data_IF_989036203939
#
_entry.id   IF_989036203939
#
_cell.length_a   1.000
_cell.length_b   1.000
_cell.length_c   1.000
_cell.angle_alpha   90.00
_cell.angle_beta   90.00
_cell.angle_gamma   90.00
#
_symmetry.space_group_name_H-M   'P 1'
#
loop_
_entity.id
_entity.type
_entity.pdbx_description
1 polymer ?
#
# COMPACT_ATOMS: atom_id res chain seq x y z
N UNK A 1 74.30 -10.17 12.81
CA UNK A 1 73.09 -9.33 13.58
C UNK A 1 72.24 -9.55 12.74
N UNK A 2 71.57 -9.88 13.77
CA UNK A 2 69.51 -9.87 13.23
C UNK A 2 69.66 -8.07 13.00
N UNK A 3 68.85 -7.79 11.72
CA UNK A 3 68.17 -6.87 11.75
C UNK A 3 66.55 -6.88 11.78
N UNK A 4 66.22 -6.17 12.94
CA UNK A 4 65.23 -6.04 13.57
C UNK A 4 64.29 -4.49 13.13
N UNK A 5 63.10 -4.91 11.95
CA UNK A 5 62.66 -3.95 11.60
C UNK A 5 61.53 -3.32 12.79
N UNK A 6 60.84 -2.00 12.98
CA UNK A 6 60.14 -1.56 13.58
C UNK A 6 59.15 -0.86 12.68
N UNK A 7 58.08 -1.57 13.05
CA UNK A 7 56.49 -0.94 12.32
C UNK A 7 55.97 0.28 13.13
N UNK A 8 56.14 1.32 12.25
CA UNK A 8 55.03 2.17 13.78
C UNK A 8 53.30 2.55 12.46
N UNK A 9 52.29 2.24 12.69
CA UNK A 9 51.16 2.54 12.35
C UNK A 9 50.58 3.61 12.98
N UNK A 10 50.35 4.66 12.37
CA UNK A 10 49.57 5.91 12.64
C UNK A 10 47.90 5.50 11.83
N UNK A 11 47.00 5.48 13.16
CA UNK A 11 45.62 5.25 12.63
C UNK A 11 44.88 6.87 12.73
N UNK A 12 44.35 7.63 12.14
CA UNK A 12 43.68 8.64 11.72
C UNK A 12 42.30 8.07 12.08
N UNK A 13 41.54 8.99 13.19
CA UNK A 13 40.21 8.67 12.99
C UNK A 13 39.28 9.48 12.28
N UNK A 14 38.70 9.02 11.60
CA UNK A 14 37.87 9.48 10.60
C UNK A 14 36.79 8.30 10.45
N UNK A 15 35.40 9.80 10.47
CA UNK A 15 33.87 9.15 11.34
C UNK A 15 33.62 8.55 9.61
N UNK A 16 33.15 7.15 9.85
CA UNK A 16 32.27 6.46 9.21
C UNK A 16 31.54 6.97 8.28
N UNK A 17 30.99 7.13 7.24
CA UNK A 17 30.17 7.95 6.27
C UNK A 17 28.71 7.23 6.95
N UNK A 18 28.75 5.73 7.44
CA UNK A 18 27.39 5.18 7.76
C UNK A 18 26.96 6.03 8.86
N UNK A 19 27.91 6.62 9.73
CA UNK A 19 28.26 7.44 10.67
C UNK A 19 27.36 8.55 10.96
N UNK A 20 28.42 9.44 9.85
CA UNK A 20 27.31 10.58 9.03
C UNK A 20 26.31 10.73 8.65
N UNK A 21 25.15 9.45 8.44
CA UNK A 21 24.36 9.39 8.39
C UNK A 21 22.81 8.83 9.19
N UNK A 22 23.82 8.79 10.82
CA UNK A 22 23.08 8.79 11.76
C UNK A 22 22.24 9.71 12.27
N UNK A 23 22.80 11.07 11.89
CA UNK A 23 21.85 12.25 11.93
C UNK A 23 20.34 12.16 11.39
N UNK A 24 19.36 12.61 13.11
CA UNK A 24 17.69 12.37 12.49
C UNK A 24 17.61 13.04 11.23
N UNK A 25 17.82 14.28 10.72
CA UNK A 25 17.73 15.21 9.62
C UNK A 25 18.03 14.46 8.61
N UNK A 26 19.15 13.61 8.51
CA UNK A 26 19.50 13.34 7.10
C UNK A 26 18.55 11.71 6.74
N UNK A 27 18.21 12.11 5.88
CA UNK A 27 16.97 10.92 4.75
C UNK A 27 16.93 11.21 3.59
N UNK A 28 17.58 9.88 3.29
CA UNK A 28 17.69 9.60 1.37
C UNK A 28 15.90 8.75 0.75
N UNK A 29 15.12 8.54 1.88
CA UNK A 29 13.46 8.37 1.33
C UNK A 29 12.85 8.77 2.24
N UNK A 30 11.68 9.46 1.81
CA UNK A 30 10.52 9.58 2.55
C UNK A 30 9.18 8.73 2.27
N UNK A 31 8.61 7.72 2.82
CA UNK A 31 7.21 6.97 3.11
C UNK A 31 6.00 7.83 3.83
N UNK A 32 5.38 7.98 2.58
CA UNK A 32 3.81 8.79 2.69
C UNK A 32 3.19 7.17 3.12
N UNK A 33 2.51 6.84 4.63
CA UNK A 33 1.25 5.69 4.47
C UNK A 33 0.28 6.68 4.14
N UNK A 34 -0.69 6.09 3.48
CA UNK A 34 -2.37 6.62 4.04
C UNK A 34 -2.98 5.78 3.60
N UNK A 35 -4.39 5.24 4.79
CA UNK A 35 -5.18 4.54 4.93
C UNK A 35 -6.49 5.16 4.03
N UNK A 36 -6.95 4.31 3.13
CA UNK A 36 -8.68 4.45 2.91
C UNK A 36 -9.33 3.58 2.94
N UNK A 37 -10.67 3.88 3.45
CA UNK A 37 -11.89 3.09 3.56
C UNK A 37 -11.60 1.85 5.06
N UNK A 38 -10.47 2.39 6.07
CA UNK A 38 -10.90 1.97 7.21
C UNK A 38 -11.32 2.33 8.19
N UNK A 39 -12.30 1.24 9.10
CA UNK A 39 -13.22 1.72 9.84
C UNK A 39 -12.75 2.16 11.33
N UNK A 40 -11.33 1.29 11.42
CA UNK A 40 -10.39 1.49 13.04
C UNK A 40 -8.90 1.87 12.40
N UNK A 41 -8.75 3.04 12.23
CA UNK A 41 -7.53 4.03 11.47
C UNK A 41 -6.50 3.57 13.24
N UNK A 42 -6.70 3.88 14.42
CA UNK A 42 -5.74 3.22 15.21
C UNK A 42 -5.38 1.90 15.05
N UNK A 43 -6.01 0.93 15.49
CA UNK A 43 -5.37 -0.30 15.42
C UNK A 43 -4.54 -0.32 14.36
N UNK A 44 -5.00 -0.06 12.64
CA UNK A 44 -4.55 -0.71 11.55
C UNK A 44 -3.04 0.49 12.21
N UNK A 45 -3.00 1.65 12.16
CA UNK A 45 -1.81 2.22 12.87
C UNK A 45 -0.91 1.73 13.39
N UNK A 46 -1.04 1.05 14.47
CA UNK A 46 -0.19 0.48 15.14
C UNK A 46 -0.24 -0.72 14.91
N UNK A 47 -0.44 -1.62 14.30
CA UNK A 47 -0.28 -2.80 13.06
C UNK A 47 0.66 -3.07 12.24
N UNK A 48 0.40 -1.22 11.14
CA UNK A 48 1.55 -1.03 10.60
C UNK A 48 2.91 -0.45 10.86
N UNK A 49 3.16 0.37 12.27
CA UNK A 49 4.03 0.62 12.92
C UNK A 49 4.76 -0.51 13.35
N UNK A 50 4.35 -1.32 13.62
CA UNK A 50 4.85 -3.01 14.25
C UNK A 50 5.61 -3.65 12.53
N UNK A 51 4.66 -3.64 11.76
CA UNK A 51 5.48 -3.95 10.67
C UNK A 51 6.71 -3.66 10.58
N UNK A 52 6.48 -2.24 10.08
CA UNK A 52 7.81 -1.28 9.69
C UNK A 52 8.65 -1.55 11.02
N UNK A 53 8.94 -1.44 12.44
CA UNK A 53 10.04 -1.42 13.33
C UNK A 53 10.41 -2.90 12.69
N UNK A 54 9.77 -3.60 12.62
CA UNK A 54 10.09 -5.07 12.36
C UNK A 54 11.07 -5.25 11.36
N UNK A 55 10.38 -4.81 9.79
CA UNK A 55 10.95 -4.94 8.87
C UNK A 55 12.31 -4.28 8.11
N UNK A 56 12.64 -3.20 9.02
CA UNK A 56 12.92 -1.98 8.80
C UNK A 56 13.83 -1.23 9.47
N UNK A 57 15.53 -1.18 9.89
CA UNK A 57 16.40 -0.88 10.76
C UNK A 57 17.09 0.36 10.09
N UNK A 58 16.69 0.82 8.97
CA UNK A 58 17.30 2.13 8.30
C UNK A 58 16.32 3.27 8.70
N UNK A 59 14.93 3.22 9.13
CA UNK A 59 14.05 3.88 10.04
C UNK A 59 14.79 4.95 10.87
N UNK A 60 14.98 6.18 10.40
CA UNK A 60 15.34 7.48 11.41
C UNK A 60 14.37 7.80 11.65
N UNK A 61 13.26 8.18 11.72
CA UNK A 61 12.03 9.26 12.06
C UNK A 61 10.45 8.99 11.72
N UNK A 62 10.04 9.05 12.44
CA UNK A 62 8.82 8.50 11.84
C UNK A 62 7.38 10.15 12.74
N UNK A 63 6.94 10.70 11.68
CA UNK A 63 6.01 11.39 12.03
C UNK A 63 4.63 11.10 12.10
N UNK A 64 3.56 11.44 13.06
CA UNK A 64 2.16 10.85 12.45
C UNK A 64 1.66 11.77 11.70
N UNK A 65 0.65 11.23 10.94
CA UNK A 65 -0.34 12.69 10.31
C UNK A 65 -1.80 11.93 10.11
N UNK A 66 -2.80 12.93 10.21
CA UNK A 66 -3.93 12.86 10.40
C UNK A 66 -4.43 11.11 9.72
N UNK A 67 -4.23 11.23 8.47
CA UNK A 67 -4.54 10.18 7.84
C UNK A 67 -3.42 8.58 7.56
N UNK A 68 -2.33 8.89 8.35
CA UNK A 68 -1.15 7.70 8.64
C UNK A 68 0.13 8.07 8.68
N UNK A 69 0.67 7.94 8.24
CA UNK A 69 2.73 8.22 9.08
C UNK A 69 3.76 8.67 7.58
N UNK A 70 4.29 9.43 8.13
CA UNK A 70 5.84 9.78 7.36
C UNK A 70 6.64 9.21 8.16
N UNK A 71 7.57 8.36 6.91
CA UNK A 71 8.53 7.38 7.75
C UNK A 71 9.23 7.79 6.75
N UNK A 72 10.72 8.53 7.12
CA UNK A 72 12.05 8.73 6.88
C UNK A 72 13.39 7.37 7.03
N UNK A 73 13.65 7.07 5.85
CA UNK A 73 14.55 5.87 5.79
C UNK A 73 16.18 6.62 5.02
N UNK A 74 17.36 6.32 5.93
CA UNK A 74 18.60 6.55 5.87
C UNK A 74 18.74 5.71 4.56
N UNK A 75 18.46 4.75 3.66
CA UNK A 75 18.76 4.57 2.52
C UNK A 75 16.99 4.17 1.26
N UNK A 76 17.18 4.74 0.26
CA UNK A 76 15.93 4.67 -0.86
C UNK A 76 15.96 2.59 -1.16
N UNK A 77 16.89 1.97 -0.57
CA UNK A 77 16.78 0.69 -1.33
C UNK A 77 15.64 -0.21 -0.77
N UNK A 78 15.20 0.76 0.58
CA UNK A 78 13.71 -0.14 0.92
C UNK A 78 12.56 -0.11 0.19
N UNK A 79 12.67 0.49 -0.60
CA UNK A 79 11.40 1.14 -1.15
C UNK A 79 10.59 0.17 -1.73
N UNK A 80 11.05 -1.00 -2.81
CA UNK A 80 10.39 -2.33 -2.76
C UNK A 80 9.97 -3.34 -2.06
N UNK A 81 10.77 -3.34 -1.31
CA UNK A 81 10.69 -4.29 0.27
C UNK A 81 9.04 -3.58 0.96
N UNK A 82 9.09 -2.36 0.78
CA UNK A 82 7.74 -1.58 1.95
C UNK A 82 6.66 -2.08 0.65
N UNK A 83 6.56 -1.84 -0.61
CA UNK A 83 5.31 -2.07 -1.33
C UNK A 83 4.94 -3.77 -1.50
N UNK A 84 6.15 -4.66 -1.93
CA UNK A 84 6.22 -5.81 -1.68
C UNK A 84 5.26 -6.62 -0.41
N UNK A 85 5.99 -5.69 0.63
CA UNK A 85 5.57 -6.37 2.56
C UNK A 85 3.84 -5.99 2.34
N UNK A 86 3.44 -5.36 2.14
CA UNK A 86 2.16 -4.04 2.11
C UNK A 86 1.37 -5.06 1.45
N UNK A 87 2.12 -4.77 -0.32
CA UNK A 87 0.75 -5.82 -0.82
C UNK A 87 0.45 -7.17 -0.64
N UNK A 88 1.22 -7.62 0.12
CA UNK A 88 0.82 -9.15 0.42
C UNK A 88 -0.68 -9.50 1.38
N UNK A 89 -1.03 -8.04 2.14
CA UNK A 89 -2.24 -8.05 3.00
C UNK A 89 -2.90 -6.74 2.38
N UNK A 90 -2.49 -5.96 1.94
CA UNK A 90 -3.81 -5.13 1.19
C UNK A 90 -3.69 -4.89 -0.18
N UNK A 91 -4.82 -3.94 -0.61
CA UNK A 91 -4.66 -3.48 -1.83
C UNK A 91 -3.77 -2.57 -1.70
N UNK A 92 -2.82 -2.06 -2.75
CA UNK A 92 -1.90 -0.69 -2.28
C UNK A 92 -2.00 0.17 -4.10
N UNK A 93 -1.82 1.01 -3.81
CA UNK A 93 -1.55 2.28 -4.46
C UNK A 93 0.07 2.85 -4.13
N UNK A 94 0.73 2.56 -5.27
CA UNK A 94 1.93 2.97 -5.02
C UNK A 94 2.66 4.07 -5.93
N UNK A 95 2.96 5.53 -5.34
CA UNK A 95 3.33 5.98 -6.38
C UNK A 95 5.01 7.02 -5.87
N UNK A 96 5.76 6.64 -7.13
CA UNK A 96 6.82 7.26 -6.10
C UNK A 96 7.50 8.56 -7.18
N UNK A 97 8.09 9.46 -6.67
CA UNK A 97 9.01 10.38 -7.02
C UNK A 97 10.24 10.73 -6.41
N UNK A 98 11.41 11.20 -7.13
CA UNK A 98 12.35 11.52 -6.67
C UNK A 98 12.67 13.65 -6.59
N UNK A 99 13.12 13.89 -5.98
CA UNK A 99 13.87 15.61 -6.02
C UNK A 99 14.75 15.11 -5.75
N UNK A 100 15.96 16.82 -7.10
CA UNK A 100 16.98 16.66 -6.99
C UNK A 100 17.13 17.76 -6.28
N UNK A 101 18.38 17.32 -4.77
CA UNK A 101 19.07 17.86 -3.82
C UNK A 101 20.26 18.79 -4.25
N UNK A 102 20.96 18.33 -4.93
CA UNK A 102 22.24 18.99 -5.70
C UNK A 102 22.73 17.99 -6.77
N UNK A 103 24.18 18.41 -7.28
CA UNK A 103 25.23 17.83 -7.56
C UNK A 103 26.69 17.20 -6.79
N UNK A 104 27.11 16.55 -6.88
CA UNK A 104 28.71 16.12 -6.57
C UNK A 104 29.22 16.66 -7.51
N UNK A 105 29.83 17.77 -7.66
CA UNK A 105 30.25 18.84 -8.54
C UNK A 105 32.21 17.77 -8.40
N UNK A 106 32.67 16.81 -8.06
CA UNK A 106 33.95 15.68 -8.22
C UNK A 106 33.38 14.97 -8.71
N UNK A 107 32.13 13.99 -8.87
CA UNK A 107 31.30 12.53 -9.23
C UNK A 107 30.34 13.27 -10.29
N UNK A 108 29.80 14.34 -10.63
CA UNK A 108 29.01 14.81 -11.18
C UNK A 108 27.66 13.78 -11.27
N UNK A 109 27.71 13.38 -10.09
CA UNK A 109 26.26 12.72 -9.73
C UNK A 109 25.16 13.27 -9.30
N UNK A 110 24.35 13.30 -9.15
CA UNK A 110 22.86 14.15 -8.95
C UNK A 110 22.80 13.19 -7.58
N UNK A 111 22.59 13.87 -6.43
CA UNK A 111 21.77 13.84 -5.04
C UNK A 111 20.42 13.71 -5.05
N UNK A 112 19.92 12.13 -4.68
CA UNK A 112 17.78 12.87 -5.08
C UNK A 112 17.07 12.39 -3.36
N UNK A 113 16.32 13.06 -2.85
CA UNK A 113 15.67 12.48 -2.29
C UNK A 113 14.34 11.94 -2.74
N UNK A 114 14.57 10.54 -2.68
CA UNK A 114 12.98 9.75 -3.00
C UNK A 114 11.80 9.64 -2.05
N UNK A 115 10.71 9.62 -3.08
CA UNK A 115 9.37 9.82 -1.95
C UNK A 115 8.36 8.83 -2.52
N UNK A 116 7.87 8.18 -1.72
CA UNK A 116 6.94 7.08 -2.06
C UNK A 116 5.71 7.17 -1.21
N UNK A 117 4.47 7.35 -1.64
CA UNK A 117 3.20 7.65 -1.60
C UNK A 117 2.36 6.32 -1.57
N UNK A 118 2.44 5.66 -0.21
CA UNK A 118 1.70 4.26 -0.46
C UNK A 118 0.20 4.21 0.51
N UNK A 119 -0.54 3.72 -0.56
CA UNK A 119 -2.31 4.35 0.22
C UNK A 119 -2.84 2.77 0.41
N UNK A 120 -3.24 1.95 2.21
CA UNK A 120 -3.61 1.09 1.81
C UNK A 120 -5.07 1.06 1.59
N UNK A 121 -5.26 0.17 0.84
CA UNK A 121 -7.23 0.18 0.57
C UNK A 121 -7.95 -0.60 1.06
N UNK A 122 -8.48 -0.80 2.24
CA UNK A 122 -9.42 -1.88 2.46
C UNK A 122 -10.87 -1.71 1.92
N UNK A 123 -10.89 -2.53 1.01
CA UNK A 123 -11.84 -3.07 -0.24
C UNK A 123 -12.12 -4.51 -0.16
N UNK A 124 -13.41 -5.02 -0.29
CA UNK A 124 -13.72 -6.45 -0.11
C UNK A 124 -14.46 -6.81 -0.96
N UNK A 125 -14.70 -7.81 -1.36
CA UNK A 125 -16.09 -8.29 -2.44
C UNK A 125 -17.22 -8.21 -1.37
N UNK A 126 -18.25 -8.37 -2.83
CA UNK A 126 -19.51 -7.67 -2.33
C UNK A 126 -19.96 -6.49 -1.29
N UNK A 127 -18.71 -5.66 -1.28
CA UNK A 127 -18.76 -4.57 -1.22
C UNK A 127 -19.69 -2.73 -2.28
N UNK A 128 -20.31 -2.38 -2.01
CA UNK A 128 -21.32 -1.69 -2.69
C UNK A 128 -20.08 -0.59 -3.13
N UNK A 129 -19.73 0.22 -4.31
CA UNK A 129 -19.03 1.25 -4.61
C UNK A 129 -20.07 1.94 -5.83
N UNK A 130 -19.59 3.29 -5.82
CA UNK A 130 -19.76 4.44 -7.03
C UNK A 130 -19.10 4.81 -7.70
N UNK A 131 -18.75 4.18 -9.17
CA UNK A 131 -17.67 4.88 -9.82
C UNK A 131 -18.79 5.60 -11.21
N UNK A 132 -18.62 6.93 -10.94
CA UNK A 132 -18.54 8.12 -12.20
C UNK A 132 -20.78 8.14 -11.93
N UNK A 133 -20.88 8.25 -10.69
CA UNK A 133 -22.05 7.99 -10.43
C UNK A 133 -23.30 6.78 -10.08
N UNK A 134 -22.41 5.53 -11.20
CA UNK A 134 -22.93 4.52 -11.01
C UNK A 134 -22.45 3.73 -10.01
N UNK A 135 -23.60 2.78 -9.65
CA UNK A 135 -23.30 1.66 -8.28
C UNK A 135 -23.03 0.36 -9.31
N UNK A 136 -22.36 -0.70 -8.12
CA UNK A 136 -21.36 -1.48 -8.48
C UNK A 136 -21.43 -2.49 -7.34
N UNK A 137 -21.55 -3.57 -7.46
CA UNK A 137 -21.36 -4.51 -6.08
C UNK A 137 -20.02 -5.39 -6.81
N UNK A 138 -18.59 -5.67 -5.74
CA UNK A 138 -17.67 -5.90 -6.03
C UNK A 138 -17.72 -7.54 -6.11
N UNK A 139 -17.67 -7.84 -7.09
CA UNK A 139 -17.59 -9.50 -7.76
C UNK A 139 -16.42 -10.30 -7.25
N UNK A 140 -14.89 -9.64 -7.74
CA UNK A 140 -13.86 -10.36 -6.91
C UNK A 140 -12.83 -9.13 -7.39
N UNK A 141 -11.65 -9.62 -6.61
CA UNK A 141 -10.29 -8.53 -6.38
C UNK A 141 -9.09 -9.56 -6.87
N UNK A 142 -8.86 -9.13 -8.11
CA UNK A 142 -7.73 -9.59 -8.75
C UNK A 142 -6.28 -9.55 -8.16
N UNK A 143 -5.37 -10.09 -8.65
CA UNK A 143 -4.02 -9.21 -8.58
C UNK A 143 -3.85 -8.17 -9.35
N UNK A 144 -2.90 -7.35 -8.60
CA UNK A 144 -2.49 -5.88 -9.33
C UNK A 144 -3.78 -5.50 -9.06
N UNK A 145 -4.85 -5.36 -8.32
CA UNK A 145 -5.97 -4.24 -8.04
C UNK A 145 -6.95 -4.44 -9.00
N UNK A 146 -6.80 -5.66 -10.13
CA UNK A 146 -7.91 -5.70 -11.00
C UNK A 146 -9.60 -6.04 -10.34
N UNK A 147 -10.66 -4.65 -10.37
CA UNK A 147 -11.87 -5.29 -9.61
C UNK A 147 -12.76 -5.78 -10.92
N UNK A 148 -13.35 -6.74 -10.39
CA UNK A 148 -14.52 -7.57 -11.06
C UNK A 148 -15.95 -6.48 -10.74
N UNK A 149 -16.63 -5.92 -11.39
CA UNK A 149 -17.75 -5.05 -10.99
C UNK A 149 -18.74 -5.58 -11.35
N UNK A 150 -19.86 -5.74 -10.83
CA UNK A 150 -21.07 -5.76 -11.16
C UNK A 150 -22.32 -4.25 -11.20
N UNK A 151 -22.91 -4.07 -12.34
CA UNK A 151 -23.62 -2.96 -12.41
C UNK A 151 -24.88 -3.28 -11.22
N UNK A 152 -25.34 -2.67 -10.31
CA UNK A 152 -26.69 -2.51 -9.46
C UNK A 152 -27.99 -2.91 -10.31
N UNK A 153 -28.22 -2.34 -11.10
CA UNK A 153 -29.23 -2.11 -11.79
C UNK A 153 -29.52 -3.48 -12.84
N UNK A 154 -29.01 -3.64 -13.57
CA UNK A 154 -28.73 -4.80 -14.88
C UNK A 154 -27.96 -6.01 -14.48
N UNK A 155 -26.90 -6.22 -13.56
CA UNK A 155 -25.62 -7.07 -12.97
C UNK A 155 -24.77 -6.86 -14.57
N UNK A 156 -24.40 -6.40 -15.41
CA UNK A 156 -23.76 -6.01 -16.23
C UNK A 156 -22.21 -6.00 -15.56
N UNK A 157 -21.44 -7.45 -16.77
CA UNK A 157 -19.80 -7.28 -15.82
C UNK A 157 -19.37 -5.96 -16.27
N UNK A 158 -18.35 -4.97 -15.26
CA UNK A 158 -17.84 -4.44 -15.62
C UNK A 158 -16.36 -4.66 -14.66
N UNK A 159 -14.99 -4.50 -15.64
CA UNK A 159 -13.50 -4.70 -15.31
C UNK A 159 -12.91 -3.64 -15.42
N UNK A 160 -12.32 -3.08 -14.17
CA UNK A 160 -11.20 -1.89 -14.59
C UNK A 160 -9.92 -1.69 -13.24
N UNK A 161 -9.32 -1.27 -12.92
CA UNK A 161 -7.85 -1.21 -11.68
C UNK A 161 -8.81 -0.45 -11.40
N UNK A 162 -8.17 -0.08 -9.98
CA UNK A 162 -8.94 0.61 -9.09
C UNK A 162 -7.62 1.79 -9.59
N UNK A 163 -6.67 2.05 -9.39
CA UNK A 163 -5.62 2.85 -9.58
C UNK A 163 -6.42 3.90 -10.90
N UNK A 164 -7.22 2.91 -12.08
CA UNK A 164 -7.69 4.16 -13.09
C UNK A 164 -9.04 4.25 -12.48
N UNK A 165 -9.74 4.49 -11.61
CA UNK A 165 -11.09 4.59 -11.19
C UNK A 165 -10.99 5.47 -9.71
N UNK A 166 -9.57 5.44 -9.41
CA UNK A 166 -9.38 6.48 -7.94
C UNK A 166 -10.56 7.42 -7.80
N UNK A 167 -10.18 8.28 -8.77
CA UNK A 167 -10.35 9.80 -8.77
C UNK A 167 -12.23 10.11 -8.67
N UNK A 168 -12.44 8.76 -9.18
CA UNK A 168 -14.19 9.17 -9.07
C UNK A 168 -14.75 7.60 -8.31
N UNK A 169 -13.81 7.22 -7.49
CA UNK A 169 -14.53 5.85 -6.68
C UNK A 169 -14.89 6.20 -5.67
N UNK A 170 -15.76 6.26 -4.88
CA UNK A 170 -16.44 6.15 -3.55
C UNK A 170 -17.33 4.86 -3.25
N UNK A 171 -16.77 4.39 -2.17
CA UNK A 171 -17.07 3.19 -1.52
C UNK A 171 -18.83 3.82 -0.54
N UNK A 172 -19.44 3.29 -1.23
CA UNK A 172 -21.02 3.42 -0.49
C UNK A 172 -21.42 2.72 0.55
N UNK A 173 -21.20 1.47 0.73
CA UNK A 173 -21.46 0.57 1.69
C UNK A 173 -20.35 -0.96 1.95
N UNK A 174 -19.84 -1.02 2.79
CA UNK A 174 -18.77 -2.42 3.48
C UNK A 174 -19.40 -3.12 3.32
N UNK A 175 -19.03 -4.09 2.90
CA UNK A 175 -20.02 -5.96 3.68
C UNK A 175 -19.51 -6.49 4.47
N UNK A 176 -20.64 -6.02 5.60
CA UNK A 176 -20.32 -6.75 6.98
C UNK A 176 -20.54 -7.91 6.88
N UNK A 177 -19.63 -8.73 7.29
CA UNK A 177 -19.28 -10.49 7.40
C UNK A 177 -20.47 -11.05 9.06
N UNK A 178 -20.51 -10.22 9.78
CA UNK A 178 -20.75 -10.42 11.07
C UNK A 178 -22.55 -10.33 11.01
N UNK A 179 -23.01 -10.15 9.87
CA UNK A 179 -24.74 -10.22 9.78
C UNK A 179 -25.26 -11.22 8.48
N UNK A 180 -24.16 -11.84 8.00
CA UNK A 180 -24.61 -12.97 6.54
C UNK A 180 -24.77 -14.31 8.33
N UNK A 181 -24.87 -14.39 9.04
CA UNK A 181 -25.03 -15.61 9.40
C UNK A 181 -26.69 -16.24 9.43
N UNK A 182 -27.28 -15.11 9.27
CA UNK A 182 -28.84 -14.92 8.80
C UNK A 182 -29.42 -14.74 7.40
N UNK A 183 -28.59 -15.35 6.26
CA UNK A 183 -29.06 -15.05 5.14
C UNK A 183 -28.30 -16.18 4.30
N UNK A 184 -29.56 -17.15 4.75
CA UNK A 184 -29.48 -18.10 4.15
C UNK A 184 -30.74 -18.29 3.29
N UNK A 185 -31.79 -17.37 3.01
CA UNK A 185 -33.08 -17.44 2.65
C UNK A 185 -33.05 -16.00 1.32
N UNK A 186 -32.28 -15.63 1.08
CA UNK A 186 -32.47 -15.08 0.12
C UNK A 186 -31.77 -15.11 -1.11
N UNK A 187 -31.04 -16.39 -1.80
CA UNK A 187 -30.49 -16.86 -3.08
C UNK A 187 -31.29 -18.60 -2.85
N UNK A 188 -32.57 -18.22 -2.53
CA UNK A 188 -33.26 -19.91 -2.84
C UNK A 188 -34.48 -19.37 -3.40
N UNK A 189 -34.96 -18.16 -3.63
CA UNK A 189 -35.88 -17.16 -4.13
C UNK A 189 -35.99 -16.91 -5.75
N UNK A 190 -34.15 -16.45 -6.04
CA UNK A 190 -34.10 -16.26 -7.39
C UNK A 190 -33.91 -17.76 -8.24
N UNK A 191 -34.02 -18.86 -7.83
CA UNK A 191 -33.69 -20.08 -8.49
C UNK A 191 -35.26 -20.71 -8.90
N UNK A 192 -36.28 -20.37 -8.09
CA UNK A 192 -37.51 -21.09 -8.18
C UNK A 192 -38.50 -20.19 -9.55
N UNK A 193 -38.37 -19.18 -10.26
CA UNK A 193 -39.06 -18.20 -11.40
C UNK A 193 -38.79 -19.19 -12.42
N UNK A 194 -37.43 -19.73 -12.85
CA UNK A 194 -36.72 -19.60 -14.43
C UNK A 194 -37.31 -21.39 -14.72
N UNK A 195 -38.05 -22.47 -13.99
CA UNK A 195 -38.66 -23.51 -13.91
C UNK A 195 -39.69 -24.02 -14.14
N UNK A 196 -40.71 -22.95 -14.72
CA UNK A 196 -42.39 -22.93 -14.62
C UNK A 196 -43.04 -22.56 -15.76
N UNK A 197 -41.85 -22.31 -16.54
CA UNK A 197 -42.77 -22.37 -18.59
C UNK A 197 -41.60 -23.01 -19.17
N UNK A 198 -42.22 -24.09 -19.64
CA UNK A 198 -42.35 -24.92 -21.10
C UNK A 198 -42.41 -26.17 -20.69
N UNK A 199 -43.61 -26.83 -20.36
CA UNK A 199 -44.44 -28.04 -20.65
C UNK A 199 -45.74 -28.02 -20.85
N UNK A 200 -45.97 -26.96 -22.06
CA UNK A 200 -47.23 -27.59 -22.21
C UNK A 200 -47.28 -26.52 -23.60
N UNK A 201 -47.42 -27.34 -24.88
CA UNK A 201 -47.97 -26.95 -26.53
C UNK A 201 -47.84 -28.19 -26.80
N UNK A 202 -49.52 -29.07 -26.68
CA UNK A 202 -50.02 -29.77 -27.46
C UNK A 202 -49.28 -30.55 -28.87
#
# INVERSE_FOLDING_TARGET
MIDRFRIEQNMDQILCDTCKRINPEYYEMTLQLKFEFFDNIMELKEECMKILMDNFTTINKIDEANDGYFVFFRDHGQMNKIATLFGRRWLILDKRSAKIMGQDKMTQKSLFRHTQNLTLVNINTKDIVQIKGIEYWIKAINKGGTLILRRMDDGAKHQCTYKMVKDYFKLVKKYDRTKDEDHSTFLDNAKNEDNKSDYNKK
#
